data_IF_770216398501
#
_entry.id   IF_770216398501
#
_cell.length_a   1.000
_cell.length_b   1.000
_cell.length_c   1.000
_cell.angle_alpha   90.00
_cell.angle_beta   90.00
_cell.angle_gamma   90.00
#
_symmetry.space_group_name_H-M   'P 1'
#
loop_
_entity.id
_entity.type
_entity.pdbx_description
1 polymer ?
#
# COMPACT_ATOMS: atom_id res chain seq x y z
N UNK A 1 23.25 12.30 13.79
CA UNK A 1 21.98 12.77 13.99
C UNK A 1 20.26 12.17 13.31
N UNK A 2 20.12 11.22 14.04
CA UNK A 2 19.20 10.62 13.26
C UNK A 2 17.52 11.29 13.27
N UNK A 3 16.85 12.27 13.02
CA UNK A 3 15.56 12.46 13.12
C UNK A 3 14.94 10.87 13.18
N UNK A 4 14.26 10.54 14.44
CA UNK A 4 13.08 9.52 14.32
C UNK A 4 12.20 10.54 13.87
N UNK A 5 11.72 10.33 12.38
CA UNK A 5 10.13 10.40 12.30
C UNK A 5 9.36 10.07 13.00
N UNK A 6 8.81 11.01 13.53
CA UNK A 6 7.77 11.03 14.47
C UNK A 6 5.83 10.17 13.88
N UNK A 7 6.52 9.24 13.42
CA UNK A 7 5.36 8.21 12.79
C UNK A 7 4.04 8.14 13.50
N UNK A 8 3.00 9.33 13.14
CA UNK A 8 1.92 9.69 13.55
C UNK A 8 1.34 8.21 13.67
N UNK A 9 0.67 7.91 14.93
CA UNK A 9 -0.08 7.27 15.03
C UNK A 9 -0.89 6.81 13.72
N UNK A 10 -1.58 5.47 13.30
CA UNK A 10 -2.12 5.23 12.00
C UNK A 10 -3.39 5.86 12.90
N UNK A 11 -3.98 6.82 12.20
CA UNK A 11 -5.79 7.16 12.27
C UNK A 11 -6.72 6.47 12.28
N UNK A 12 -7.40 5.54 12.85
CA UNK A 12 -7.89 4.48 12.52
C UNK A 12 -9.27 5.11 12.93
N UNK A 13 -9.37 5.62 11.98
CA UNK A 13 -11.14 6.17 12.35
C UNK A 13 -11.55 5.17 12.70
N UNK A 14 -12.88 4.47 13.67
CA UNK A 14 -13.57 3.64 14.00
C UNK A 14 -14.54 3.53 12.64
N UNK A 15 -15.07 2.28 12.23
CA UNK A 15 -16.14 2.07 11.14
C UNK A 15 -16.71 2.58 11.67
N UNK A 16 -17.34 3.72 10.76
CA UNK A 16 -18.59 5.01 10.78
C UNK A 16 -19.80 3.62 10.61
N UNK A 17 -21.61 3.78 11.39
CA UNK A 17 -21.96 3.45 11.00
C UNK A 17 -22.75 3.31 9.93
N UNK A 18 -23.78 2.25 8.58
CA UNK A 18 -24.01 2.79 8.11
C UNK A 18 -25.67 3.28 8.59
N UNK A 19 -25.90 4.24 8.20
CA UNK A 19 -27.23 4.63 8.60
C UNK A 19 -28.09 4.07 8.30
N UNK A 20 -29.32 3.95 9.25
CA UNK A 20 -30.91 2.76 8.92
C UNK A 20 -31.38 3.13 7.91
N UNK A 21 -31.48 4.31 7.34
CA UNK A 21 -32.05 5.17 6.53
C UNK A 21 -31.59 5.24 4.85
N UNK A 22 -30.07 5.03 4.84
CA UNK A 22 -29.47 4.92 3.56
C UNK A 22 -30.08 4.10 2.61
N UNK A 23 -30.31 5.00 1.35
CA UNK A 23 -31.20 4.43 0.13
C UNK A 23 -29.84 3.38 -0.16
N UNK A 24 -30.63 2.43 -1.51
CA UNK A 24 -29.06 1.35 -1.92
C UNK A 24 -28.08 2.72 -3.16
N UNK A 25 -28.84 3.17 -3.75
CA UNK A 25 -27.66 3.99 -4.38
C UNK A 25 -26.78 5.25 -3.47
N UNK A 26 -27.07 5.88 -2.46
CA UNK A 26 -26.18 6.32 -1.32
C UNK A 26 -25.23 5.30 -1.43
N UNK A 27 -25.62 4.02 -0.95
CA UNK A 27 -24.69 2.80 -0.14
C UNK A 27 -23.80 2.61 -1.30
N UNK A 28 -23.94 2.39 -2.57
CA UNK A 28 -23.20 2.29 -3.59
C UNK A 28 -22.25 3.46 -4.20
N UNK A 29 -22.26 4.60 -4.00
CA UNK A 29 -21.72 5.72 -4.10
C UNK A 29 -20.72 5.58 -2.97
N UNK A 30 -21.04 5.32 -1.68
CA UNK A 30 -20.45 5.58 -0.53
C UNK A 30 -19.10 3.98 -1.00
N UNK A 31 -19.42 3.26 -1.42
CA UNK A 31 -19.11 1.73 -1.88
C UNK A 31 -17.97 2.56 -2.90
N UNK A 32 -18.35 2.93 -3.60
CA UNK A 32 -17.30 3.64 -4.97
C UNK A 32 -16.24 4.74 -4.40
N UNK A 33 -16.35 5.09 -3.42
CA UNK A 33 -15.93 6.30 -2.90
C UNK A 33 -14.51 5.42 -2.09
N UNK A 34 -14.93 4.62 -1.11
CA UNK A 34 -14.27 3.35 -0.58
C UNK A 34 -13.08 2.85 -1.47
N UNK A 35 -13.84 2.43 -2.64
CA UNK A 35 -12.67 1.55 -3.37
C UNK A 35 -11.73 2.44 -4.27
N UNK A 36 -12.46 3.70 -4.35
CA UNK A 36 -11.26 4.78 -4.83
C UNK A 36 -10.01 5.35 -3.71
N UNK A 37 -10.29 5.16 -2.35
CA UNK A 37 -9.52 5.65 -1.17
C UNK A 37 -8.06 4.05 -0.96
N UNK A 38 -9.32 2.96 -1.05
CA UNK A 38 -8.44 1.98 -1.33
C UNK A 38 -7.43 1.77 -2.28
N UNK A 39 -7.88 1.92 -3.55
CA UNK A 39 -7.09 1.76 -4.88
C UNK A 39 -6.00 2.50 -4.53
N UNK A 40 -6.04 3.98 -4.22
CA UNK A 40 -5.10 4.92 -3.97
C UNK A 40 -4.23 5.02 -2.81
N UNK A 41 -4.65 4.44 -1.40
CA UNK A 41 -3.48 3.79 -0.62
C UNK A 41 -2.62 2.91 -0.72
N UNK A 42 -3.69 1.63 -1.79
CA UNK A 42 -3.04 0.41 -2.33
C UNK A 42 -1.25 0.66 -2.97
N UNK A 43 -1.81 1.80 -4.10
CA UNK A 43 -1.01 2.67 -5.24
C UNK A 43 0.39 2.99 -4.75
N UNK A 44 -0.12 3.95 -3.38
CA UNK A 44 0.62 4.73 -2.55
C UNK A 44 1.89 4.31 -1.81
N UNK A 45 1.22 2.78 -1.30
CA UNK A 45 1.96 1.92 -0.27
C UNK A 45 2.67 1.15 -1.52
N UNK A 46 2.58 0.29 -2.69
CA UNK A 46 3.17 -0.16 -3.46
C UNK A 46 4.61 0.62 -4.16
N UNK A 47 4.18 1.91 -4.13
CA UNK A 47 5.34 3.17 -4.34
C UNK A 47 6.33 2.98 -3.32
N UNK A 48 6.12 2.98 -1.99
CA UNK A 48 6.92 3.53 -0.91
C UNK A 48 7.89 2.42 -1.03
N UNK A 49 7.23 0.96 -0.99
CA UNK A 49 8.06 -0.35 -1.29
C UNK A 49 8.67 -0.36 -2.14
N UNK A 50 8.22 -0.12 -3.13
CA UNK A 50 9.17 -0.40 -4.68
C UNK A 50 10.74 0.91 -4.07
N UNK A 51 10.37 1.95 -3.93
CA UNK A 51 11.48 2.73 -3.05
C UNK A 51 12.43 2.46 -2.39
N UNK A 52 11.83 2.02 -1.22
CA UNK A 52 12.39 1.16 0.21
C UNK A 52 13.52 -0.35 -0.83
N UNK A 53 12.58 -0.98 -1.45
CA UNK A 53 13.07 -2.13 -2.08
C UNK A 53 14.59 -2.09 -2.64
N UNK A 54 14.28 -0.41 -3.95
CA UNK A 54 15.60 0.52 -4.43
C UNK A 54 16.56 0.26 -3.57
N UNK A 55 16.13 1.49 -2.95
CA UNK A 55 17.50 1.82 -1.81
C UNK A 55 18.19 0.71 -1.02
N UNK A 56 17.39 -0.46 -1.09
CA UNK A 56 18.25 -1.59 -0.10
C UNK A 56 18.85 -2.10 -1.27
N UNK A 57 19.10 -2.17 -2.57
CA UNK A 57 19.59 -3.02 -3.96
C UNK A 57 20.84 -1.89 -3.80
N UNK A 58 20.60 -0.78 -4.22
CA UNK A 58 21.63 0.24 -4.10
C UNK A 58 22.67 0.59 -3.05
N UNK A 59 22.29 -0.04 -2.15
CA UNK A 59 22.96 -0.38 -0.88
C UNK A 59 23.58 -1.67 -1.04
N UNK A 60 23.84 -2.52 -1.72
CA UNK A 60 23.92 -3.97 -1.99
C UNK A 60 23.55 -5.49 -1.13
N UNK A 61 21.88 -4.47 -0.63
CA UNK A 61 21.65 -5.37 0.00
C UNK A 61 20.11 -6.03 -0.25
N UNK A 62 19.61 -7.08 -0.01
CA UNK A 62 18.68 -8.16 -0.55
C UNK A 62 17.58 -6.51 -1.05
N UNK A 63 16.74 -7.03 -2.42
CA UNK A 63 15.04 -5.88 -2.03
C UNK A 63 14.84 -5.91 -0.57
N UNK A 64 14.29 -7.31 -0.53
CA UNK A 64 13.36 -7.38 0.71
C UNK A 64 14.05 -8.78 1.43
N UNK A 65 13.28 -8.67 2.94
CA UNK A 65 13.49 -9.69 3.77
C UNK A 65 12.25 -11.11 3.87
N UNK A 66 12.61 -11.57 3.91
CA UNK A 66 11.77 -12.51 4.53
C UNK A 66 10.74 -12.57 5.50
N UNK A 67 11.53 -11.95 6.58
CA UNK A 67 10.80 -11.87 8.00
C UNK A 67 10.09 -10.50 8.07
N UNK A 68 10.30 -9.27 6.96
CA UNK A 68 9.56 -8.39 6.81
C UNK A 68 8.09 -8.84 5.69
N UNK A 69 8.21 -9.98 4.91
CA UNK A 69 6.85 -10.15 3.85
C UNK A 69 6.27 -10.72 5.19
N UNK A 70 6.89 -12.07 5.68
CA UNK A 70 6.36 -12.95 6.87
C UNK A 70 5.54 -11.68 8.11
N UNK A 71 5.77 -10.63 8.24
CA UNK A 71 5.66 -9.51 8.94
C UNK A 71 4.76 -8.67 8.41
N UNK A 72 4.27 -8.51 7.16
CA UNK A 72 3.43 -8.03 6.71
C UNK A 72 1.85 -8.75 6.43
N UNK A 73 2.28 -10.35 6.26
CA UNK A 73 1.24 -11.60 5.99
C UNK A 73 0.49 -11.36 7.37
N UNK A 74 1.65 -11.65 8.51
CA UNK A 74 0.68 -11.60 9.64
C UNK A 74 0.02 -10.55 10.35
N UNK A 75 0.33 -8.94 9.96
CA UNK A 75 -0.49 -7.67 10.02
C UNK A 75 -1.59 -8.27 9.44
N UNK A 76 -1.92 -8.08 7.86
CA UNK A 76 -3.16 -8.26 7.55
C UNK A 76 -4.13 -9.26 7.93
N UNK A 77 -3.43 -11.14 8.24
CA UNK A 77 -3.69 -12.20 9.00
C UNK A 77 -4.46 -11.82 10.36
N UNK A 78 -3.72 -10.47 11.12
CA UNK A 78 -4.36 -10.56 12.56
C UNK A 78 -5.51 -9.58 12.44
N UNK A 79 -5.54 -8.53 11.18
CA UNK A 79 -6.30 -7.81 11.34
C UNK A 79 -7.54 -8.14 10.58
N UNK A 80 -7.66 -9.37 9.43
CA UNK A 80 -8.60 -9.45 8.56
C UNK A 80 -8.45 -10.80 8.45
N UNK A 81 -8.56 -11.85 9.25
CA UNK A 81 -8.34 -13.27 9.18
C UNK A 81 -7.60 -13.67 7.96
N UNK A 82 -7.81 -15.05 7.64
CA UNK A 82 -7.27 -15.68 6.27
C UNK A 82 -7.47 -15.17 5.19
N UNK A 83 -8.98 -14.10 5.09
CA UNK A 83 -8.14 -13.38 3.74
C UNK A 83 -7.52 -12.19 3.49
N UNK A 84 -7.09 -11.84 5.33
CA UNK A 84 -5.91 -10.60 5.53
C UNK A 84 -4.97 -10.93 4.74
N UNK A 85 -4.49 -12.50 5.04
CA UNK A 85 -3.06 -12.72 4.06
C UNK A 85 -3.26 -13.06 2.74
N UNK A 86 -4.39 -13.44 2.07
CA UNK A 86 -4.50 -13.11 0.41
C UNK A 86 -4.42 -11.53 0.02
N UNK A 87 -4.82 -10.68 0.94
CA UNK A 87 -4.80 -9.30 0.78
C UNK A 87 -3.17 -8.78 0.56
N UNK A 88 -2.41 -9.24 1.62
CA UNK A 88 -1.42 -8.87 2.04
C UNK A 88 -0.24 -9.45 1.28
N UNK A 89 -0.55 -10.56 0.54
CA UNK A 89 -0.01 -11.65 -0.81
C UNK A 89 0.16 -10.76 -2.08
N UNK A 90 -1.12 -10.02 -2.41
CA UNK A 90 -1.43 -9.30 -3.00
C UNK A 90 -0.91 -7.70 -3.23
N UNK A 91 -0.33 -7.26 -2.26
CA UNK A 91 0.15 -6.13 -1.75
C UNK A 91 1.94 -6.68 -2.26
N UNK A 92 2.56 -7.53 -2.19
CA UNK A 92 3.80 -8.15 -1.99
C UNK A 92 4.18 -8.07 -3.17
N UNK A 93 2.69 -8.44 -3.95
CA UNK A 93 3.06 -9.17 -5.74
C UNK A 93 3.14 -7.64 -6.24
N UNK A 94 2.46 -6.56 -5.72
CA UNK A 94 2.10 -5.24 -6.57
C UNK A 94 3.11 -4.99 -6.64
N UNK A 95 3.53 -5.17 -5.21
CA UNK A 95 5.55 -4.15 -5.07
C UNK A 95 6.53 -4.52 -5.75
N UNK A 96 6.38 -5.44 -6.55
CA UNK A 96 7.32 -5.91 -7.44
C UNK A 96 7.05 -5.73 -8.87
N UNK A 97 5.98 -5.25 -9.13
CA UNK A 97 5.47 -5.12 -10.37
C UNK A 97 5.92 -3.47 -10.88
N UNK A 98 6.26 -3.47 -12.09
CA UNK A 98 6.75 -1.93 -12.56
C UNK A 98 5.13 -1.23 -12.40
N UNK A 99 5.26 0.34 -12.10
CA UNK A 99 3.79 0.85 -11.93
C UNK A 99 2.91 0.74 -13.11
N UNK A 100 1.85 0.51 -12.84
CA UNK A 100 0.60 0.79 -14.23
C UNK A 100 0.46 1.92 -14.62
N UNK A 101 1.00 2.60 -14.26
CA UNK A 101 1.38 4.02 -14.64
C UNK A 101 2.97 4.30 -15.31
N UNK A 102 3.17 5.00 -16.25
CA UNK A 102 4.83 5.52 -16.41
C UNK A 102 5.13 6.53 -15.17
N UNK A 103 6.04 5.74 -14.48
CA UNK A 103 7.03 6.86 -14.09
C UNK A 103 7.49 8.03 -14.38
N UNK A 104 7.01 9.29 -14.20
CA UNK A 104 6.83 10.54 -14.83
C UNK A 104 8.52 10.90 -14.09
N UNK A 105 9.59 10.56 -14.64
CA UNK A 105 11.06 10.51 -14.13
C UNK A 105 12.27 9.66 -15.06
N UNK A 106 11.43 9.25 -16.35
CA UNK A 106 12.52 8.61 -17.09
C UNK A 106 12.57 9.98 -18.63
N UNK A 107 13.06 10.89 -18.72
CA UNK A 107 13.01 12.15 -19.87
C UNK A 107 14.37 11.12 -20.66
N UNK A 108 14.09 11.54 -21.79
CA UNK A 108 15.19 10.53 -22.38
C UNK A 108 16.46 11.32 -22.04
N UNK A 109 17.62 10.42 -21.82
CA UNK A 109 19.01 10.88 -21.98
C UNK A 109 19.16 11.46 -23.09
N UNK A 110 19.35 12.76 -23.50
CA UNK A 110 20.35 13.44 -24.54
C UNK A 110 21.45 12.86 -24.21
N UNK A 111 22.03 11.94 -25.40
CA UNK A 111 23.06 11.86 -26.03
C UNK A 111 23.83 13.07 -26.74
N UNK A 112 24.34 13.45 -26.40
CA UNK A 112 26.02 14.26 -26.84
C UNK A 112 26.44 13.37 -27.89
#
# INVERSE_FOLDING_TARGET
>A
MSAALDVAAPVTQAPQPVPASAGEQEVRARLAELDGQIITMVLRRAELARYDQSSRRLSGLPASELAWENAVLGRYADALGRQGADIGRALLTLSRLPPPYPSAGRGPSRAE
#
